data_IF_433092828921
#
_entry.id   IF_433092828921
#
_cell.length_a   1.000
_cell.length_b   1.000
_cell.length_c   1.000
_cell.angle_alpha   90.00
_cell.angle_beta   90.00
_cell.angle_gamma   90.00
#
_symmetry.space_group_name_H-M   'P 1'
#
loop_
_entity.id
_entity.type
_entity.pdbx_description
1 polymer ?
#
# COMPACT_ATOMS: atom_id res chain seq x y z
N UNK A 1 -8.34 -20.20 20.21
CA UNK A 1 -8.44 -21.03 19.58
C UNK A 1 -8.99 -21.65 18.06
N UNK A 2 -8.98 -21.76 17.15
CA UNK A 2 -9.78 -21.91 16.00
C UNK A 2 -10.38 -23.02 15.79
N UNK A 3 -12.01 -23.20 15.69
CA UNK A 3 -12.81 -24.53 16.02
C UNK A 3 -12.30 -25.07 14.29
N UNK A 4 -11.86 -26.88 14.91
CA UNK A 4 -10.79 -27.43 13.78
C UNK A 4 -12.02 -27.73 12.93
N UNK A 5 -13.32 -27.97 13.37
CA UNK A 5 -14.57 -28.39 11.92
C UNK A 5 -14.67 -27.56 11.22
N UNK A 6 -13.96 -25.82 11.45
CA UNK A 6 -14.37 -24.57 9.72
C UNK A 6 -12.63 -24.82 9.23
N UNK A 7 -11.37 -25.79 10.01
CA UNK A 7 -10.20 -25.53 9.29
C UNK A 7 -10.13 -25.15 7.74
N UNK A 8 -10.62 -26.67 7.29
CA UNK A 8 -9.85 -26.58 5.91
C UNK A 8 -11.04 -25.07 5.10
N UNK A 9 -12.13 -24.79 5.55
CA UNK A 9 -13.10 -23.69 4.74
C UNK A 9 -12.32 -22.00 5.19
N UNK A 10 -11.39 -22.02 6.40
CA UNK A 10 -10.49 -21.06 6.55
C UNK A 10 -9.27 -20.54 6.58
N UNK A 11 -8.64 -22.51 6.02
CA UNK A 11 -7.13 -22.44 5.79
C UNK A 11 -6.21 -21.22 4.97
N UNK A 12 -7.20 -20.68 4.19
CA UNK A 12 -6.74 -19.60 2.82
C UNK A 12 -7.13 -18.31 3.27
N UNK A 13 -7.13 -18.14 4.04
CA UNK A 13 -7.73 -16.93 4.40
C UNK A 13 -6.25 -15.89 5.13
N UNK A 14 -5.50 -16.68 5.96
CA UNK A 14 -3.91 -16.37 5.96
C UNK A 14 -3.03 -16.06 4.45
N UNK A 15 -3.40 -16.53 4.04
CA UNK A 15 -2.66 -16.28 2.46
C UNK A 15 -3.12 -15.42 2.05
N UNK A 16 -4.56 -14.83 1.92
CA UNK A 16 -4.89 -13.43 1.42
C UNK A 16 -4.65 -12.82 2.16
N UNK A 17 -4.72 -12.67 3.57
CA UNK A 17 -4.01 -11.34 4.47
C UNK A 17 -2.86 -11.57 4.12
N UNK A 18 -2.05 -12.24 3.98
CA UNK A 18 -0.37 -12.07 3.05
C UNK A 18 0.06 -11.55 2.15
N UNK A 19 -0.99 -11.70 1.26
CA UNK A 19 -0.72 -11.46 -0.14
C UNK A 19 -1.62 -9.81 -0.27
N UNK A 20 -2.49 -9.34 0.64
CA UNK A 20 -3.00 -8.28 0.73
C UNK A 20 -2.24 -7.21 1.17
N UNK A 21 -1.39 -7.72 2.47
CA UNK A 21 -0.60 -6.79 3.52
C UNK A 21 0.85 -6.57 2.61
N UNK A 22 1.28 -7.81 1.97
CA UNK A 22 2.32 -7.41 1.14
C UNK A 22 3.51 -8.11 1.98
N UNK A 23 3.30 -9.14 2.71
CA UNK A 23 3.93 -9.38 3.93
C UNK A 23 5.41 -9.87 3.14
N UNK A 24 6.62 -9.95 3.84
CA UNK A 24 7.71 -10.54 3.61
C UNK A 24 7.98 -11.41 4.64
N UNK A 25 7.33 -11.80 5.53
CA UNK A 25 7.78 -12.90 6.74
C UNK A 25 7.28 -14.30 6.00
N UNK A 26 8.37 -15.19 6.79
CA UNK A 26 8.54 -16.61 6.80
C UNK A 26 7.30 -17.65 6.51
N UNK A 27 6.08 -16.86 7.12
CA UNK A 27 4.88 -17.52 7.49
C UNK A 27 4.32 -17.32 6.63
N UNK A 28 4.26 -16.51 5.62
CA UNK A 28 3.66 -15.52 4.44
C UNK A 28 3.80 -16.90 3.73
N UNK A 29 5.02 -17.09 3.02
CA UNK A 29 5.49 -18.18 1.92
C UNK A 29 4.45 -19.65 2.63
N UNK A 30 4.90 -20.23 3.72
CA UNK A 30 3.86 -21.05 4.20
C UNK A 30 2.35 -21.09 4.30
N UNK A 31 2.11 -20.30 4.45
CA UNK A 31 0.34 -20.05 4.18
C UNK A 31 -0.10 -20.44 2.77
N UNK A 32 0.64 -19.34 1.84
CA UNK A 32 0.89 -19.72 0.22
C UNK A 32 0.93 -21.42 0.09
N UNK A 33 2.13 -21.67 0.35
CA UNK A 33 1.64 -22.72 0.06
C UNK A 33 1.45 -24.06 0.87
N UNK A 34 0.18 -23.91 1.64
CA UNK A 34 -0.33 -24.57 1.96
C UNK A 34 -2.07 -24.79 1.67
N UNK A 35 -1.82 -23.91 0.91
CA UNK A 35 -3.44 -23.88 0.06
C UNK A 35 -2.99 -23.94 -1.36
N UNK A 36 -2.33 -24.10 -2.19
CA UNK A 36 -1.63 -23.53 -3.38
C UNK A 36 -2.22 -24.86 -4.24
N UNK A 37 -2.95 -26.14 -3.64
CA UNK A 37 -3.39 -27.54 -4.29
C UNK A 37 -5.10 -26.93 -4.69
N UNK A 38 -5.12 -25.80 -3.86
CA UNK A 38 -6.71 -25.09 -3.94
C UNK A 38 -6.65 -23.85 -5.30
N UNK A 39 -5.89 -22.95 -4.63
CA UNK A 39 -5.38 -21.56 -5.29
C UNK A 39 -4.24 -21.16 -5.77
N UNK A 40 -3.87 -20.93 -6.89
CA UNK A 40 -2.64 -19.85 -7.22
C UNK A 40 -2.51 -18.75 -6.80
N UNK A 41 -1.08 -18.26 -6.64
CA UNK A 41 -0.64 -17.17 -6.05
C UNK A 41 -1.42 -15.74 -6.61
N UNK A 42 -2.15 -15.98 -7.93
CA UNK A 42 -2.38 -14.55 -8.46
C UNK A 42 -3.78 -14.73 -8.32
N UNK A 43 -4.90 -15.79 -8.03
CA UNK A 43 -6.11 -15.82 -7.32
C UNK A 43 -6.07 -14.98 -5.79
N UNK A 44 -5.41 -15.63 -5.18
CA UNK A 44 -5.16 -14.65 -3.64
C UNK A 44 -4.81 -12.98 -3.69
N UNK A 45 -4.10 -13.14 -5.20
CA UNK A 45 -4.17 -11.48 -5.08
C UNK A 45 -5.17 -10.75 -5.90
N UNK A 46 -5.84 -11.52 -6.62
CA UNK A 46 -6.97 -11.16 -7.23
C UNK A 46 -8.20 -10.94 -6.26
N UNK A 47 -8.39 -11.82 -4.72
CA UNK A 47 -8.91 -11.73 -4.22
C UNK A 47 -8.73 -10.42 -3.14
N UNK A 48 -7.63 -10.65 -2.96
CA UNK A 48 -6.95 -9.35 -2.02
C UNK A 48 -7.42 -8.14 -2.95
N UNK A 49 -7.19 -7.96 -4.10
CA UNK A 49 -7.33 -6.55 -4.97
C UNK A 49 -9.15 -6.42 -5.03
N UNK A 50 -9.73 -7.85 -4.90
CA UNK A 50 -11.23 -7.59 -5.32
C UNK A 50 -12.05 -6.64 -3.31
N UNK A 51 -11.16 -7.42 -2.67
CA UNK A 51 -11.21 -6.99 -1.00
C UNK A 51 -11.31 -5.23 -0.90
N UNK A 52 -10.15 -5.15 -1.76
CA UNK A 52 -9.35 -3.23 -1.37
C UNK A 52 -10.82 -2.66 -1.84
N UNK A 53 -10.78 -3.11 -3.72
CA UNK A 53 -11.80 -2.20 -4.34
C UNK A 53 -13.28 -2.09 -3.88
N UNK A 54 -14.15 -3.08 -3.46
CA UNK A 54 -15.13 -3.64 -2.76
C UNK A 54 -15.06 -2.57 -1.47
N UNK A 55 -14.13 -2.73 -0.77
CA UNK A 55 -14.16 -2.33 0.68
C UNK A 55 -14.10 -0.87 0.50
N UNK A 56 -13.60 -0.17 0.04
CA UNK A 56 -13.58 1.87 -0.44
C UNK A 56 -15.27 1.83 -0.83
N UNK A 57 -15.99 1.24 -1.46
CA UNK A 57 -17.51 1.48 -1.92
C UNK A 57 -18.04 1.33 -0.85
N UNK A 58 -18.21 -0.17 -0.08
CA UNK A 58 -18.63 -0.03 1.14
C UNK A 58 -18.72 0.71 2.56
N UNK A 59 -17.53 1.39 2.04
CA UNK A 59 -17.45 2.26 3.53
C UNK A 59 -17.74 1.66 4.87
N UNK A 60 -18.10 1.82 5.57
CA UNK A 60 -18.65 1.39 6.94
C UNK A 60 -19.72 0.40 6.87
N UNK A 61 -20.64 0.12 5.68
CA UNK A 61 -20.70 -1.56 5.51
C UNK A 61 -20.34 -2.94 5.85
N UNK A 62 -20.85 -3.49 6.62
CA UNK A 62 -19.81 -4.92 6.81
C UNK A 62 -19.78 -5.30 5.25
N UNK A 63 -20.58 -5.78 4.31
CA UNK A 63 -20.25 -6.26 3.18
C UNK A 63 -20.96 -7.78 3.70
N UNK A 64 -21.34 -7.76 4.57
CA UNK A 64 -21.86 -9.60 4.41
C UNK A 64 -22.37 -10.13 3.54
N UNK A 65 -22.38 -11.77 3.14
CA UNK A 65 -22.29 -11.99 1.89
C UNK A 65 -21.29 -11.76 0.80
N UNK A 66 -21.53 -10.64 0.62
CA UNK A 66 -20.67 -10.07 -0.50
C UNK A 66 -18.91 -10.42 -0.53
N UNK A 67 -18.63 -10.19 0.82
CA UNK A 67 -17.10 -10.30 1.84
C UNK A 67 -16.67 -12.24 1.51
N UNK A 68 -18.01 -12.93 2.21
CA UNK A 68 -17.81 -14.08 1.89
C UNK A 68 -17.90 -15.09 0.78
N UNK A 69 -18.22 -14.40 -0.23
CA UNK A 69 -18.20 -15.16 -1.62
C UNK A 69 -16.53 -13.97 -2.90
N UNK A 70 -16.28 -13.05 -2.00
CA UNK A 70 -15.12 -12.97 -2.35
C UNK A 70 -13.55 -13.54 -2.06
N UNK A 71 -14.24 -14.39 -0.23
CA UNK A 71 -13.13 -15.08 0.30
C UNK A 71 -13.55 -16.69 -0.28
N UNK A 72 -14.37 -16.81 -1.38
CA UNK A 72 -14.40 -18.40 -1.57
C UNK A 72 -15.42 -19.22 -0.72
N UNK A 73 -16.19 -18.26 0.40
CA UNK A 73 -16.70 -19.47 1.79
C UNK A 73 -18.45 -19.48 1.51
N UNK A 74 -18.72 -19.47 0.34
CA UNK A 74 -19.78 -19.83 -0.35
C UNK A 74 -19.76 -20.67 -1.94
N UNK A 75 -20.65 -20.42 -2.71
CA UNK A 75 -20.19 -20.70 -3.88
C UNK A 75 -19.33 -20.50 -4.84
N UNK A 76 -18.57 -21.25 -5.31
CA UNK A 76 -17.63 -21.41 -6.05
C UNK A 76 -16.79 -20.33 -7.81
N UNK A 77 -18.22 -20.58 -8.19
CA UNK A 77 -18.90 -19.95 -9.34
C UNK A 77 -19.38 -18.67 -9.05
N UNK A 78 -19.73 -18.86 -8.14
CA UNK A 78 -20.17 -17.25 -7.79
C UNK A 78 -18.50 -16.36 -7.21
N UNK A 79 -18.36 -17.17 -6.82
CA UNK A 79 -16.47 -16.34 -5.93
C UNK A 79 -15.71 -16.16 -7.21
N UNK A 80 -15.82 -16.80 -8.67
CA UNK A 80 -14.81 -16.78 -9.23
C UNK A 80 -15.49 -15.81 -10.52
N UNK A 81 -16.78 -15.35 -10.61
CA UNK A 81 -17.15 -14.88 -11.36
C UNK A 81 -17.10 -13.25 -10.75
N UNK A 82 -17.67 -13.11 -9.46
CA UNK A 82 -17.05 -11.68 -8.76
C UNK A 82 -15.76 -11.75 -8.54
N UNK A 83 -15.13 -12.24 -8.50
CA UNK A 83 -13.45 -11.56 -8.73
C UNK A 83 -12.93 -10.93 -9.33
N UNK A 84 -13.12 -12.09 -10.81
CA UNK A 84 -13.27 -11.55 -12.28
C UNK A 84 -13.91 -10.09 -12.41
N UNK A 85 -14.89 -9.95 -12.29
CA UNK A 85 -15.77 -8.60 -12.73
C UNK A 85 -15.09 -7.35 -11.85
N UNK A 86 -14.94 -7.67 -10.20
CA UNK A 86 -14.19 -6.51 -9.61
C UNK A 86 -12.52 -6.46 -9.94
N UNK A 87 -12.13 -7.50 -10.05
CA UNK A 87 -10.58 -6.94 -10.69
C UNK A 87 -10.76 -6.33 -11.72
N UNK A 88 -11.26 -6.75 -12.79
CA UNK A 88 -11.14 -5.76 -14.40
C UNK A 88 -11.88 -4.74 -13.81
N UNK A 89 -12.66 -4.05 -13.01
CA UNK A 89 -12.67 -3.05 -12.89
C UNK A 89 -12.02 -2.12 -11.77
N UNK A 90 -11.14 -2.86 -10.85
CA UNK A 90 -10.03 -1.57 -10.07
C UNK A 90 -9.10 -1.81 -10.39
N UNK A 91 -8.42 -2.75 -11.83
CA UNK A 91 -7.59 -2.43 -12.57
C UNK A 91 -7.76 -1.55 -13.60
N UNK A 92 -8.37 -1.72 -14.08
CA UNK A 92 -9.46 -0.53 -15.32
C UNK A 92 -9.09 0.91 -14.23
N UNK A 93 -9.14 1.22 -13.22
CA UNK A 93 -9.52 2.25 -12.31
C UNK A 93 -8.19 3.00 -11.76
N UNK A 94 -7.28 1.59 -11.62
CA UNK A 94 -5.93 1.94 -11.16
C UNK A 94 -5.13 2.20 -12.41
N UNK A 95 -5.48 1.58 -13.62
CA UNK A 95 -4.30 2.23 -14.43
C UNK A 95 -4.72 3.53 -15.31
N UNK A 96 -6.33 4.19 -15.04
CA UNK A 96 -6.24 5.54 -15.49
C UNK A 96 -5.74 6.06 -14.70
N UNK A 97 -5.73 6.20 -13.47
CA UNK A 97 -5.37 6.83 -11.46
C UNK A 97 -3.73 6.94 -12.21
N UNK A 98 -3.22 5.92 -12.56
CA UNK A 98 -1.60 6.00 -13.06
C UNK A 98 -1.08 6.87 -14.03
N UNK A 99 -2.14 6.59 -15.22
CA UNK A 99 -2.05 7.44 -16.07
C UNK A 99 -1.79 8.80 -15.98
N UNK A 100 -2.32 9.53 -14.89
CA UNK A 100 -2.52 10.73 -14.29
C UNK A 100 -1.37 11.09 -13.77
N UNK A 101 -1.34 9.76 -12.45
CA UNK A 101 -0.21 10.38 -11.45
C UNK A 101 1.36 11.01 -12.07
N UNK A 102 1.14 9.47 -12.73
CA UNK A 102 3.00 9.20 -13.02
C UNK A 102 3.71 9.89 -14.17
N UNK A 103 2.68 11.19 -14.74
CA UNK A 103 3.37 12.08 -15.30
C UNK A 103 3.52 13.27 -14.64
N UNK A 104 3.18 13.82 -13.44
CA UNK A 104 3.41 14.63 -12.30
C UNK A 104 3.97 14.30 -11.40
N UNK A 105 5.09 12.85 -11.36
CA UNK A 105 6.32 12.34 -10.32
C UNK A 105 7.19 13.27 -10.48
N UNK A 106 7.53 13.35 -9.24
CA UNK A 106 9.18 14.61 -9.86
C UNK A 106 10.09 13.25 -9.11
N UNK A 107 10.88 13.13 -9.10
CA UNK A 107 11.90 11.99 -9.22
C UNK A 107 13.64 12.99 -9.20
N UNK A 108 13.97 12.57 -8.10
CA UNK A 108 15.46 13.20 -7.41
C UNK A 108 16.39 12.11 -7.21
N UNK A 109 17.87 12.06 -7.25
CA UNK A 109 18.37 10.80 -6.84
C UNK A 109 18.72 11.87 -5.26
N UNK A 110 19.30 10.95 -4.45
CA UNK A 110 19.45 11.69 -2.72
C UNK A 110 20.89 11.29 -2.65
N UNK A 111 21.46 11.78 -1.59
CA UNK A 111 22.99 11.37 -1.27
C UNK A 111 23.67 10.24 -0.98
N UNK A 112 22.71 9.42 -0.11
CA UNK A 112 22.99 8.17 -0.24
C UNK A 112 22.54 7.34 -1.65
N UNK A 113 22.53 7.85 -2.78
CA UNK A 113 21.90 7.02 -4.01
C UNK A 113 20.99 6.82 -4.53
N UNK A 114 20.06 6.57 -3.09
CA UNK A 114 18.69 6.45 -3.85
C UNK A 114 17.65 7.28 -4.79
N UNK A 115 16.66 6.49 -5.63
CA UNK A 115 16.08 7.82 -6.13
C UNK A 115 14.13 8.14 -5.54
N UNK A 116 14.01 9.28 -4.84
CA UNK A 116 13.24 10.04 -4.04
C UNK A 116 12.32 10.00 -5.35
N UNK A 117 10.97 9.29 -5.30
CA UNK A 117 9.60 10.18 -6.39
C UNK A 117 8.64 10.66 -5.12
N UNK A 118 8.50 12.02 -6.18
CA UNK A 118 7.04 12.61 -5.03
C UNK A 118 5.96 12.95 -5.94
N UNK A 119 5.00 13.23 -5.82
CA UNK A 119 3.60 13.02 -5.93
C UNK A 119 2.50 13.48 -5.26
N UNK A 120 1.84 14.94 -5.41
CA UNK A 120 0.38 15.68 -4.65
C UNK A 120 -0.49 15.11 -5.30
N UNK A 121 -0.89 13.74 -3.98
CA UNK A 121 -1.56 13.15 -4.52
C UNK A 121 -3.18 13.72 -4.07
N UNK A 122 -3.04 14.77 -3.64
CA UNK A 122 -4.40 16.09 -3.72
C UNK A 122 -4.52 16.86 -5.17
N UNK A 123 -3.52 17.12 -5.35
CA UNK A 123 -3.72 18.08 -7.07
C UNK A 123 -3.57 16.98 -8.12
N UNK A 124 -2.90 16.08 -8.01
CA UNK A 124 -2.07 14.94 -9.59
C UNK A 124 -2.86 13.57 -9.35
N UNK A 125 -4.18 13.63 -8.76
CA UNK A 125 -4.74 12.29 -8.48
C UNK A 125 -6.37 12.73 -8.79
N UNK A 126 -7.12 11.36 -8.81
CA UNK A 126 -8.41 11.97 -8.76
C UNK A 126 -8.97 11.63 -7.60
N UNK A 127 -9.48 12.46 -6.99
CA UNK A 127 -10.47 12.31 -5.38
C UNK A 127 -11.87 12.02 -5.22
N UNK A 128 -12.00 10.94 -3.86
CA UNK A 128 -12.94 10.32 -3.90
C UNK A 128 -13.22 9.17 -4.95
N UNK A 129 -12.58 8.28 -4.81
CA UNK A 129 -12.58 7.58 -5.97
C UNK A 129 -11.65 6.43 -5.46
N UNK A 130 -11.54 5.48 -6.52
CA UNK A 130 -10.50 4.27 -6.37
C UNK A 130 -9.74 4.33 -6.99
N UNK A 131 -8.59 4.16 -7.11
CA UNK A 131 -8.11 3.85 -5.82
C UNK A 131 -7.56 5.19 -4.65
N UNK A 132 -7.59 4.67 -3.50
CA UNK A 132 -7.20 5.82 -2.45
C UNK A 132 -5.91 6.60 -2.37
N UNK A 133 -5.65 7.32 -1.92
CA UNK A 133 -3.97 8.06 -2.34
C UNK A 133 -3.04 6.82 -1.32
N UNK A 134 -3.62 6.08 -0.46
CA UNK A 134 -2.64 5.45 0.01
C UNK A 134 -2.03 4.22 -1.17
N UNK A 135 -3.26 3.85 -1.71
CA UNK A 135 -3.13 2.31 -2.83
C UNK A 135 -2.35 3.16 -4.04
N UNK A 136 -3.63 4.63 -4.54
CA UNK A 136 -2.39 5.14 -5.37
C UNK A 136 -1.31 5.16 -5.27
N UNK A 137 -0.41 5.55 -3.97
CA UNK A 137 1.29 5.79 -4.12
C UNK A 137 1.72 4.45 -3.93
N UNK A 138 0.83 3.53 -3.46
CA UNK A 138 1.44 2.15 -3.68
C UNK A 138 1.96 1.44 -4.83
N UNK A 139 1.04 1.78 -6.00
CA UNK A 139 0.77 1.76 -7.42
C UNK A 139 1.98 2.50 -8.44
N UNK A 140 1.67 3.51 -7.83
CA UNK A 140 3.22 4.61 -7.80
C UNK A 140 4.45 4.05 -8.20
N UNK A 141 4.55 3.71 -6.41
CA UNK A 141 6.06 3.27 -6.10
C UNK A 141 6.60 1.64 -6.41
N UNK A 142 5.65 0.70 -7.52
CA UNK A 142 5.15 -0.46 -7.77
C UNK A 142 5.78 -0.26 -9.43
N UNK A 143 5.38 0.44 -10.08
CA UNK A 143 5.55 1.17 -11.24
C UNK A 143 7.46 1.44 -11.36
N UNK A 144 7.48 2.66 -10.42
CA UNK A 144 8.99 3.11 -10.34
C UNK A 144 10.08 2.45 -9.92
N UNK A 145 9.32 1.08 -8.69
CA UNK A 145 10.64 0.17 -8.71
C UNK A 145 10.94 -1.27 -10.01
N UNK A 146 10.05 -1.24 -10.84
CA UNK A 146 10.15 -1.90 -11.99
C UNK A 146 10.68 -1.45 -12.97
N UNK A 147 11.24 0.16 -12.86
CA UNK A 147 11.53 1.07 -13.88
C UNK A 147 13.43 0.77 -13.12
N UNK A 148 13.35 0.67 -12.10
CA UNK A 148 14.56 0.77 -11.56
C UNK A 148 14.83 -0.20 -10.82
N UNK A 149 15.39 -1.52 -11.57
CA UNK A 149 15.12 -2.38 -10.56
C UNK A 149 16.45 -3.21 -9.32
N UNK A 150 17.37 -2.22 -9.78
CA UNK A 150 18.89 -2.15 -9.24
C UNK A 150 19.07 -0.97 -8.50
N UNK A 151 18.17 -0.20 -8.17
CA UNK A 151 18.34 0.84 -7.48
C UNK A 151 17.39 0.62 -5.96
N UNK A 152 17.97 1.55 -5.28
CA UNK A 152 17.04 2.20 -4.14
C UNK A 152 15.89 3.10 -4.54
N UNK A 153 14.69 2.63 -4.04
CA UNK A 153 13.83 3.66 -4.63
C UNK A 153 12.81 4.05 -3.29
N UNK A 154 12.19 5.83 -2.99
CA UNK A 154 11.43 5.85 -2.27
C UNK A 154 10.24 6.52 -2.89
N UNK A 155 9.01 6.35 -2.58
CA UNK A 155 7.78 7.19 -2.86
C UNK A 155 7.55 8.07 -2.08
N UNK A 156 7.14 9.35 -2.07
CA UNK A 156 6.67 10.22 -1.34
C UNK A 156 5.22 10.55 -1.90
N UNK A 157 4.07 10.34 -1.79
CA UNK A 157 2.57 10.14 -1.85
C UNK A 157 1.84 11.55 -0.81
N UNK A 158 1.84 13.04 -1.02
CA UNK A 158 1.71 13.72 -0.17
C UNK A 158 0.02 14.20 -0.50
N UNK A 159 -0.73 14.43 0.46
CA UNK A 159 -1.71 15.54 0.42
C UNK A 159 -1.76 16.94 1.38
N UNK A 160 -2.63 17.38 1.44
CA UNK A 160 -2.85 18.86 2.51
C UNK A 160 -1.52 18.82 4.05
N UNK A 161 -2.39 17.43 4.12
CA UNK A 161 -2.21 17.40 5.76
C UNK A 161 -1.55 16.18 6.07
N UNK A 162 -1.35 15.57 5.43
CA UNK A 162 -0.39 13.91 5.42
C UNK A 162 0.56 13.56 4.38
N UNK A 163 1.31 12.23 4.33
CA UNK A 163 2.06 12.14 3.23
C UNK A 163 2.43 10.71 3.70
N UNK A 164 2.21 9.24 2.47
CA UNK A 164 2.03 8.06 2.49
C UNK A 164 3.87 7.73 1.57
N UNK A 165 4.72 6.76 3.00
CA UNK A 165 5.72 6.72 1.84
C UNK A 165 6.60 4.89 1.92
N UNK A 166 7.07 5.20 0.57
CA UNK A 166 6.92 3.66 0.32
C UNK A 166 8.20 3.71 -0.08
N UNK A 167 9.22 2.27 0.33
CA UNK A 167 10.58 2.05 0.15
C UNK A 167 11.00 0.79 -0.33
N UNK A 168 11.99 0.58 -1.35
CA UNK A 168 12.35 -0.42 -1.73
C UNK A 168 14.08 -0.42 -1.39
N UNK A 169 14.71 -0.57 -0.55
CA UNK A 169 16.33 -0.85 0.27
C UNK A 169 16.77 0.48 0.60
N UNK A 170 15.61 1.27 1.26
CA UNK A 170 16.14 1.98 1.88
C UNK A 170 15.43 1.89 3.17
N UNK A 171 16.33 1.67 4.31
CA UNK A 171 16.09 1.37 5.82
C UNK A 171 15.21 2.99 6.50
N UNK A 172 13.67 3.05 6.33
CA UNK A 172 13.07 4.17 6.71
C UNK A 172 12.86 3.60 8.30
N UNK A 173 13.34 3.76 9.33
CA UNK A 173 12.72 3.56 10.80
C UNK A 173 11.50 5.06 10.95
N UNK A 174 10.32 4.95 10.06
CA UNK A 174 9.18 5.52 9.90
C UNK A 174 9.07 5.86 11.38
N UNK A 175 8.62 5.33 12.55
CA UNK A 175 8.48 5.71 14.02
C UNK A 175 9.84 7.09 14.49
N UNK A 176 10.73 6.65 14.44
CA UNK A 176 12.08 6.81 14.73
C UNK A 176 11.96 8.48 13.98
N UNK A 177 11.67 8.71 12.82
CA UNK A 177 11.63 10.01 12.00
C UNK A 177 10.17 10.51 12.30
N UNK A 178 9.30 10.17 12.88
CA UNK A 178 8.06 10.83 13.00
C UNK A 178 8.36 11.15 14.53
N UNK A 179 9.14 10.30 15.43
CA UNK A 179 9.59 11.66 16.83
C UNK A 179 10.41 12.61 16.25
N UNK A 180 11.56 12.39 15.30
CA UNK A 180 12.36 13.44 15.27
C UNK A 180 11.68 14.78 14.48
N UNK A 181 10.65 14.11 13.54
CA UNK A 181 10.42 15.42 13.07
C UNK A 181 9.58 16.26 14.14
N UNK A 182 8.79 15.75 15.28
CA UNK A 182 7.64 16.47 16.07
C UNK A 182 8.57 17.08 17.04
N UNK A 183 9.94 16.20 17.24
CA UNK A 183 11.01 17.24 18.58
C UNK A 183 11.61 18.51 17.16
N UNK A 184 11.92 18.23 16.17
CA UNK A 184 12.52 19.45 14.93
C UNK A 184 11.49 20.28 14.96
N UNK A 185 10.28 20.14 14.89
CA UNK A 185 9.23 21.09 13.84
C UNK A 185 8.33 21.31 15.24
N UNK A 186 8.68 22.62 15.58
CA UNK A 186 7.90 22.57 16.98
C UNK A 186 5.89 23.52 16.00
N UNK A 187 5.34 22.42 16.39
CA UNK A 187 3.74 23.13 15.76
C UNK A 187 3.17 22.52 14.58
N UNK A 188 3.98 21.69 14.45
CA UNK A 188 3.67 20.86 12.73
C UNK A 188 2.81 20.01 12.88
N UNK A 189 2.27 19.14 14.62
CA UNK A 189 1.31 18.50 15.14
C UNK A 189 1.84 17.43 14.25
N UNK A 190 2.70 16.22 13.86
CA UNK A 190 3.64 15.69 13.49
C UNK A 190 3.02 14.25 14.46
N UNK A 191 2.25 13.17 14.03
CA UNK A 191 1.99 12.49 13.83
C UNK A 191 1.59 11.14 12.85
N UNK A 192 2.01 9.40 13.35
CA UNK A 192 2.16 9.14 12.50
C UNK A 192 2.57 7.33 12.34
N UNK A 193 2.74 6.96 11.77
CA UNK A 193 2.82 5.49 12.03
C UNK A 193 3.25 4.59 10.74
N UNK A 194 3.78 3.18 11.45
CA UNK A 194 4.49 2.54 10.17
C UNK A 194 5.61 1.43 10.22
N UNK A 195 6.03 1.03 9.68
CA UNK A 195 6.97 -0.46 9.28
C UNK A 195 7.98 0.27 9.06
N UNK A 196 9.12 -0.78 8.84
CA UNK A 196 10.67 0.68 8.84
C UNK A 196 10.61 0.12 6.84
N UNK A 197 9.97 0.12 5.93
CA UNK A 197 9.52 0.50 4.92
C UNK A 197 8.41 1.41 4.17
N UNK A 198 6.95 1.30 5.04
CA UNK A 198 5.89 2.12 4.79
C UNK A 198 5.48 2.30 5.70
N UNK A 199 5.03 3.49 5.72
CA UNK A 199 4.60 4.25 6.74
C UNK A 199 3.60 5.95 6.31
N UNK A 200 2.91 6.09 6.86
CA UNK A 200 1.85 7.63 6.94
C UNK A 200 2.46 8.41 8.09
N UNK A 201 2.43 9.61 7.61
CA UNK A 201 2.64 11.00 8.67
C UNK A 201 1.42 11.78 8.15
N UNK A 202 0.66 12.14 9.24
CA UNK A 202 -0.25 13.32 9.44
C UNK A 202 0.85 14.91 10.20
N UNK A 203 0.50 15.84 9.51
CA UNK A 203 0.43 17.27 9.89
C UNK A 203 -0.35 18.13 9.93
N UNK A 204 0.31 19.53 10.50
CA UNK A 204 -0.82 20.59 10.37
C UNK A 204 -0.38 21.12 8.68
N UNK A 205 -1.61 21.44 7.89
CA UNK A 205 -1.85 21.36 6.32
C UNK A 205 -0.74 23.14 6.29
N UNK A 206 -0.28 24.00 6.75
CA UNK A 206 0.38 25.09 6.69
C UNK A 206 1.37 24.85 7.57
N UNK A 207 2.17 23.69 7.74
CA UNK A 207 3.26 23.24 8.00
C UNK A 207 3.74 21.92 7.14
N UNK A 208 3.34 21.77 6.11
CA UNK A 208 3.46 20.64 4.96
C UNK A 208 4.62 20.73 4.48
N UNK A 209 5.25 22.13 3.84
CA UNK A 209 6.35 22.19 3.28
C UNK A 209 7.59 21.89 3.98
N UNK A 210 7.48 22.42 5.12
CA UNK A 210 8.87 22.04 6.63
C UNK A 210 8.35 20.73 6.62
N UNK A 211 7.36 19.85 7.01
CA UNK A 211 7.40 18.92 7.13
C UNK A 211 8.06 17.79 6.77
N UNK A 212 7.92 17.78 5.05
CA UNK A 212 8.30 17.19 3.55
C UNK A 212 9.86 17.27 3.10
N UNK A 213 9.95 18.79 3.38
CA UNK A 213 11.53 19.08 3.87
C UNK A 213 12.38 18.39 4.34
N UNK A 214 11.97 18.24 5.68
CA UNK A 214 12.99 17.57 6.88
C UNK A 214 12.91 16.45 6.51
N UNK A 215 11.41 15.81 6.09
CA UNK A 215 11.28 14.21 5.48
C UNK A 215 12.17 13.63 4.57
N UNK A 216 12.39 14.28 3.96
CA UNK A 216 13.68 14.47 2.40
C UNK A 216 14.83 14.07 2.91
N UNK A 217 15.40 15.24 3.89
CA UNK A 217 16.31 15.36 4.55
C UNK A 217 17.14 13.78 5.38
N UNK A 218 16.11 13.75 6.10
CA UNK A 218 15.99 12.24 6.71
C UNK A 218 16.10 11.06 5.89
N UNK A 219 15.36 10.95 4.75
CA UNK A 219 15.36 9.49 3.67
C UNK A 219 16.85 10.10 3.34
N UNK A 220 17.65 11.06 2.72
CA UNK A 220 19.06 10.91 1.98
C UNK A 220 19.86 10.73 3.12
N UNK A 221 19.83 10.62 4.58
CA UNK A 221 20.70 10.41 5.48
C UNK A 221 20.54 8.58 5.90
N UNK A 222 19.42 8.11 5.12
CA UNK A 222 18.88 6.89 6.15
C UNK A 222 19.87 6.25 5.38
N UNK A 223 20.02 4.81 5.92
CA UNK A 223 21.13 3.59 5.58
C UNK A 223 19.97 2.97 4.01
N UNK A 224 21.29 2.79 2.99
CA UNK A 224 20.55 1.86 1.89
C UNK A 224 20.94 0.21 2.34
N UNK A 225 20.13 -0.64 2.05
CA UNK A 225 20.43 -1.62 1.72
C UNK A 225 19.70 -2.16 0.95
N UNK A 226 20.72 -2.38 -0.22
CA UNK A 226 20.61 -3.12 -1.71
C UNK A 226 21.30 -3.73 -2.05
#
# INVERSE_FOLDING_TARGET
MINPNISDTIKHLPAVSAVGDRSEAPEAERYISLVSDRYTLEELKEMALALDYEQFWLKFSSGKGLIDDILDLGDHTIHKNLVSLLCEQANAMIKEQLEICLFNVKSQKLSNGAIMNVIDVENYAQKFTFPPPGKTSGEVHDVLTKKYPDKPVVTIGYGPDFAVIRSKGVLMNIPKIVRELREDIKGAGVNGGGHLVVGSIKFVEGMRTEVLSRLAEKIASAEVVY
#
